data_IF_033156817486
#
_entry.id   IF_033156817486
#
_cell.length_a   1.000
_cell.length_b   1.000
_cell.length_c   1.000
_cell.angle_alpha   90.00
_cell.angle_beta   90.00
_cell.angle_gamma   90.00
#
_symmetry.space_group_name_H-M   'P 1'
#
loop_
_entity.id
_entity.type
_entity.pdbx_description
1 polymer ?
#
# COMPACT_ATOMS: atom_id res chain seq x y z
N UNK A 1 1.69 4.77 -32.02
CA UNK A 1 2.37 4.44 -31.14
C UNK A 1 1.87 3.98 -30.12
N UNK A 2 1.76 2.61 -29.44
CA UNK A 2 1.40 1.79 -28.86
C UNK A 2 2.47 1.35 -27.90
N UNK A 3 3.67 2.13 -27.21
CA UNK A 3 4.35 0.99 -27.18
C UNK A 3 5.19 1.38 -25.58
N UNK A 4 4.38 3.05 -24.85
CA UNK A 4 4.12 2.99 -23.51
C UNK A 4 3.79 2.72 -22.14
N UNK A 5 2.53 2.28 -22.60
CA UNK A 5 1.20 1.82 -21.82
C UNK A 5 1.96 0.96 -21.17
N UNK A 6 1.74 -0.14 -21.59
CA UNK A 6 2.42 -1.76 -21.06
C UNK A 6 3.93 -1.81 -20.35
N UNK A 7 4.88 -0.98 -20.65
CA UNK A 7 6.09 -1.20 -19.85
C UNK A 7 5.92 -0.56 -18.63
N UNK A 8 5.28 0.35 -18.33
CA UNK A 8 4.83 1.08 -17.22
C UNK A 8 4.59 0.47 -16.10
N UNK A 9 3.06 -0.33 -16.81
CA UNK A 9 2.26 -1.38 -15.85
C UNK A 9 3.32 -2.38 -15.01
N UNK A 10 4.10 -2.96 -15.93
CA UNK A 10 4.86 -4.24 -15.71
C UNK A 10 5.62 -4.17 -14.27
N UNK A 11 6.21 -2.36 -14.30
CA UNK A 11 6.95 -2.19 -13.58
C UNK A 11 6.76 -1.64 -12.23
N UNK A 12 5.21 -1.00 -11.39
CA UNK A 12 5.07 -0.97 -10.91
C UNK A 12 4.18 -2.41 -9.69
N UNK A 13 4.63 -3.74 -10.17
CA UNK A 13 3.65 -4.59 -9.59
C UNK A 13 4.96 -5.47 -9.03
N UNK A 14 6.53 -5.19 -9.63
CA UNK A 14 7.26 -5.99 -9.30
C UNK A 14 8.07 -4.77 -8.19
N UNK A 15 8.32 -3.42 -9.06
CA UNK A 15 8.91 -1.99 -8.01
C UNK A 15 7.71 -0.95 -7.64
N UNK A 16 7.01 -1.45 -6.61
CA UNK A 16 6.07 -0.03 -6.08
C UNK A 16 6.82 0.48 -5.94
N UNK A 17 6.12 2.26 -5.86
CA UNK A 17 6.72 3.48 -6.18
C UNK A 17 6.61 3.98 -4.50
N UNK A 18 7.19 4.71 -4.09
CA UNK A 18 7.11 5.86 -3.18
C UNK A 18 5.46 6.94 -3.66
N UNK A 19 5.10 7.52 -2.52
CA UNK A 19 3.79 7.90 -3.10
C UNK A 19 2.69 7.89 -3.90
N UNK A 20 2.84 6.59 -4.24
CA UNK A 20 1.56 6.03 -5.29
C UNK A 20 0.68 4.91 -4.46
N UNK A 21 -0.64 4.78 -4.69
CA UNK A 21 -1.22 4.07 -4.72
C UNK A 21 -1.90 2.71 -5.51
N UNK A 22 -1.29 3.27 -6.54
CA UNK A 22 -1.66 2.12 -7.73
C UNK A 22 -1.80 1.00 -8.18
N UNK A 23 -0.80 0.34 -7.17
CA UNK A 23 -0.09 -1.21 -7.00
C UNK A 23 -1.27 -2.03 -6.83
N UNK A 24 -2.24 -1.59 -5.74
CA UNK A 24 -3.61 -1.93 -5.15
C UNK A 24 -4.66 -1.93 -6.59
N UNK A 25 -4.69 -1.06 -7.52
CA UNK A 25 -5.70 -1.67 -8.61
C UNK A 25 -4.83 -1.86 -9.84
N UNK A 26 -4.01 -1.61 -10.07
CA UNK A 26 -3.28 -1.57 -11.99
C UNK A 26 -3.03 -2.99 -11.43
N UNK A 27 -1.87 -3.14 -9.98
CA UNK A 27 -1.59 -4.58 -10.22
C UNK A 27 -2.02 -6.21 -9.43
N UNK A 28 -3.03 -5.97 -8.36
CA UNK A 28 -3.75 -6.47 -7.37
C UNK A 28 -5.19 -6.94 -7.91
N UNK A 29 -6.04 -5.99 -8.34
CA UNK A 29 -7.23 -5.74 -8.60
C UNK A 29 -7.00 -6.34 -10.02
N UNK A 30 -6.28 -5.90 -10.92
CA UNK A 30 -6.79 -6.19 -12.22
C UNK A 30 -5.70 -7.96 -12.49
N UNK A 31 -5.24 -8.48 -11.81
CA UNK A 31 -4.53 -9.63 -11.46
C UNK A 31 -5.58 -10.42 -11.27
N UNK A 32 -6.00 -10.25 -9.80
CA UNK A 32 -6.64 -11.14 -9.29
C UNK A 32 -8.24 -10.75 -8.61
N UNK A 33 -8.39 -9.76 -9.49
CA UNK A 33 -10.04 -10.00 -8.62
C UNK A 33 -10.76 -9.85 -8.04
N UNK A 34 -10.53 -9.54 -6.81
CA UNK A 34 -11.15 -9.62 -5.89
C UNK A 34 -12.08 -8.76 -5.24
N UNK A 35 -12.82 -8.23 -6.07
CA UNK A 35 -13.91 -7.31 -6.06
C UNK A 35 -13.85 -6.19 -4.97
N UNK A 36 -15.09 -5.52 -5.18
CA UNK A 36 -14.66 -4.37 -4.64
C UNK A 36 -14.74 -4.60 -2.84
N UNK A 37 -15.22 -5.06 -2.39
CA UNK A 37 -14.90 -5.71 -0.83
C UNK A 37 -13.64 -7.05 -0.59
N UNK A 38 -13.50 -6.95 -1.58
CA UNK A 38 -11.38 -7.67 -1.51
C UNK A 38 -10.79 -6.82 -0.76
N UNK A 39 -9.56 -7.25 0.00
CA UNK A 39 -8.59 -6.37 0.33
C UNK A 39 -8.05 -5.34 -0.29
N UNK A 40 -7.58 -5.57 -1.88
CA UNK A 40 -6.94 -4.64 -2.73
C UNK A 40 -7.90 -3.13 -2.92
N UNK A 41 -9.44 -3.17 -2.61
CA UNK A 41 -9.99 -1.96 -3.02
C UNK A 41 -10.47 -1.42 -1.77
N UNK A 42 -11.21 -2.22 -0.44
CA UNK A 42 -11.83 -2.10 0.30
C UNK A 42 -11.04 -1.29 1.24
N UNK A 43 -9.76 -1.81 1.52
CA UNK A 43 -8.69 -1.69 2.78
C UNK A 43 -7.23 -1.06 1.72
N UNK A 44 -6.45 -1.49 1.04
CA UNK A 44 -5.61 -0.52 0.44
C UNK A 44 -5.20 0.11 -0.02
N UNK A 45 -6.16 -0.22 -1.37
CA UNK A 45 -6.23 1.27 -1.97
C UNK A 45 -7.35 2.23 -1.54
N UNK A 46 -7.94 2.58 -0.29
CA UNK A 46 -8.96 2.84 0.41
C UNK A 46 -7.48 3.75 1.52
N UNK A 47 -7.67 2.98 2.00
CA UNK A 47 -6.15 3.34 3.64
C UNK A 47 -5.38 4.04 2.44
N UNK A 48 -4.52 3.38 1.66
CA UNK A 48 -3.33 4.47 1.28
C UNK A 48 -3.90 5.70 0.81
N UNK A 49 -5.00 5.62 -0.09
CA UNK A 49 -5.55 7.31 -1.05
C UNK A 49 -5.91 8.05 0.46
N UNK A 50 -6.33 7.45 1.65
CA UNK A 50 -6.98 8.47 2.77
C UNK A 50 -5.05 9.05 3.21
N UNK A 51 -4.00 8.20 3.52
CA UNK A 51 -3.03 8.69 3.74
C UNK A 51 -2.38 9.58 2.99
N UNK A 52 -1.89 9.68 1.64
CA UNK A 52 -1.82 10.32 0.51
C UNK A 52 -2.65 11.80 0.88
N UNK A 53 -4.31 11.77 0.78
CA UNK A 53 -4.71 13.56 0.89
C UNK A 53 -4.65 13.47 2.20
N UNK A 54 -4.12 12.89 3.14
CA UNK A 54 -4.04 13.33 4.57
C UNK A 54 -2.09 13.70 4.75
N UNK A 55 -1.74 13.55 3.90
CA UNK A 55 0.15 14.07 4.33
C UNK A 55 -0.11 15.49 4.46
N UNK A 56 -0.28 16.47 4.62
CA UNK A 56 -0.22 17.61 4.74
C UNK A 56 -0.73 18.09 6.52
N UNK A 57 -0.76 17.24 6.91
CA UNK A 57 -1.84 17.28 8.39
C UNK A 57 -0.90 16.57 8.94
N UNK A 58 0.33 15.94 8.84
CA UNK A 58 1.81 15.16 9.60
C UNK A 58 3.03 16.03 9.70
N UNK A 59 3.58 16.06 10.81
CA UNK A 59 4.75 16.91 10.52
C UNK A 59 6.14 16.12 9.69
N UNK A 60 7.25 16.81 9.16
CA UNK A 60 7.80 16.72 8.15
C UNK A 60 8.44 14.63 9.09
N UNK A 61 8.50 14.61 9.93
CA UNK A 61 8.96 13.00 10.43
C UNK A 61 8.06 12.23 9.80
N UNK A 62 6.63 12.79 10.46
CA UNK A 62 5.12 11.99 10.05
C UNK A 62 5.03 11.70 8.47
N UNK A 63 5.29 12.45 7.89
CA UNK A 63 5.07 12.69 6.14
C UNK A 63 5.86 11.34 5.76
N UNK A 64 7.49 11.30 6.09
CA UNK A 64 8.47 9.96 6.10
C UNK A 64 7.87 9.00 6.51
N UNK A 65 7.65 8.81 7.58
CA UNK A 65 6.89 7.58 8.34
C UNK A 65 5.89 7.19 6.97
N UNK A 66 4.57 7.69 6.61
CA UNK A 66 3.76 7.36 5.91
C UNK A 66 4.13 7.26 5.09
N UNK A 67 4.57 7.70 4.01
CA UNK A 67 5.36 6.97 2.79
C UNK A 67 6.15 5.95 2.76
N UNK A 68 7.16 5.76 3.77
CA UNK A 68 7.92 4.68 4.09
C UNK A 68 7.13 3.09 4.36
N UNK A 69 6.01 3.61 5.01
CA UNK A 69 5.01 2.47 5.43
C UNK A 69 4.31 2.35 4.66
N UNK A 70 3.66 3.34 3.59
CA UNK A 70 2.83 2.45 2.47
C UNK A 70 4.11 1.99 1.63
N UNK A 71 5.46 2.23 1.20
CA UNK A 71 6.25 1.55 0.43
C UNK A 71 6.02 0.17 0.68
N UNK A 72 6.62 0.08 2.39
CA UNK A 72 6.76 -1.70 2.75
C UNK A 72 5.32 -1.99 2.82
N UNK A 73 4.27 -1.41 2.89
CA UNK A 73 2.91 -2.48 2.81
C UNK A 73 3.05 -2.91 1.19
N UNK A 74 3.08 -2.04 0.37
CA UNK A 74 2.85 -2.61 -1.01
C UNK A 74 3.95 -3.35 -1.57
N UNK A 75 5.40 -3.54 -1.45
CA UNK A 75 6.38 -4.28 -1.91
C UNK A 75 6.26 -5.52 -0.56
N UNK A 76 5.51 -5.94 0.40
CA UNK A 76 5.69 -6.54 1.35
C UNK A 76 4.57 -7.85 0.45
N UNK A 77 3.54 -7.32 -0.77
CA UNK A 77 2.46 -8.31 -1.43
C UNK A 77 3.22 -8.30 -2.77
N UNK A 78 4.32 -8.22 -3.03
CA UNK A 78 5.21 -8.37 -4.38
C UNK A 78 5.09 -9.65 -4.66
N UNK A 79 5.62 -10.60 -3.60
CA UNK A 79 5.80 -12.22 -3.73
C UNK A 79 4.54 -12.73 -4.05
N UNK A 80 3.63 -11.94 -2.62
CA UNK A 80 2.25 -12.65 -3.29
C UNK A 80 1.87 -12.46 -4.86
N UNK A 81 1.96 -11.11 -4.89
CA UNK A 81 1.79 -10.61 -6.51
C UNK A 81 2.15 -11.74 -7.68
N UNK A 82 3.24 -12.11 -7.41
CA UNK A 82 4.31 -12.79 -8.53
C UNK A 82 3.87 -14.45 -8.59
N UNK A 83 2.83 -14.94 -7.37
CA UNK A 83 2.34 -15.94 -7.34
C UNK A 83 0.96 -16.12 -8.02
N UNK A 84 0.86 -16.92 -9.34
CA UNK A 84 -0.06 -16.66 -10.16
C UNK A 84 -1.52 -17.53 -9.75
N UNK A 85 -1.27 -18.45 -8.40
CA UNK A 85 -2.03 -19.46 -7.61
C UNK A 85 -2.66 -18.44 -6.44
N UNK A 86 -2.23 -17.09 -6.28
CA UNK A 86 -2.69 -16.65 -4.85
C UNK A 86 -4.30 -16.92 -4.82
N UNK A 87 -4.61 -16.74 -4.08
CA UNK A 87 -6.18 -16.71 -3.68
C UNK A 87 -6.03 -14.76 -3.07
N UNK A 88 -7.44 -14.54 -3.15
CA UNK A 88 -7.84 -13.43 -2.55
C UNK A 88 -7.99 -13.03 -0.86
N UNK A 89 -7.80 -14.13 -0.23
CA UNK A 89 -7.44 -14.53 1.52
C UNK A 89 -6.14 -14.49 1.61
N UNK A 90 -5.32 -15.18 0.54
CA UNK A 90 -3.84 -15.08 0.82
C UNK A 90 -3.33 -13.68 1.07
N UNK A 91 -3.69 -12.73 -0.50
CA UNK A 91 -3.47 -11.42 -0.13
C UNK A 91 -4.01 -10.58 0.75
N UNK A 92 -4.89 -10.76 1.43
CA UNK A 92 -5.56 -10.25 2.29
C UNK A 92 -5.01 -10.86 3.69
N UNK A 93 -4.47 -11.91 4.05
CA UNK A 93 -4.22 -12.30 5.40
C UNK A 93 -2.22 -11.49 4.93
N UNK A 94 -1.41 -11.67 3.73
CA UNK A 94 -0.07 -11.20 3.62
C UNK A 94 -0.34 -9.76 4.39
N UNK A 95 -0.78 -8.79 3.69
CA UNK A 95 -1.32 -7.50 3.94
C UNK A 95 -1.19 -7.35 4.91
N UNK A 96 -2.48 -7.82 5.90
CA UNK A 96 -2.50 -7.83 7.09
C UNK A 96 -1.72 -7.97 8.03
N UNK A 97 -0.78 -8.77 7.93
CA UNK A 97 0.40 -9.77 8.54
C UNK A 97 1.62 -8.97 8.32
N UNK A 98 1.75 -8.20 7.37
CA UNK A 98 2.80 -6.93 7.20
C UNK A 98 2.31 -5.52 7.67
N UNK A 99 1.75 -5.21 8.36
CA UNK A 99 1.08 -4.25 8.89
C UNK A 99 2.19 -3.50 10.34
N UNK A 100 2.10 -4.47 11.28
CA UNK A 100 2.94 -4.27 12.49
C UNK A 100 3.97 -4.33 11.97
N UNK A 101 4.89 -4.94 11.08
CA UNK A 101 6.48 -4.95 10.97
C UNK A 101 6.72 -3.36 9.96
N UNK A 102 5.51 -3.37 8.91
CA UNK A 102 5.98 -2.10 8.57
C UNK A 102 6.39 -0.93 8.91
N UNK A 103 4.98 -0.77 10.01
CA UNK A 103 5.20 0.19 10.98
C UNK A 103 6.20 0.75 11.78
N UNK A 104 6.51 -0.58 12.44
CA UNK A 104 8.36 -0.94 13.37
C UNK A 104 9.26 -0.44 12.38
N UNK A 105 9.17 -1.13 11.22
CA UNK A 105 10.53 -0.80 10.12
C UNK A 105 10.06 0.61 9.82
N UNK A 106 9.12 1.37 9.35
CA UNK A 106 9.16 2.89 9.01
C UNK A 106 9.46 3.54 10.13
N UNK A 107 9.52 3.21 11.65
CA UNK A 107 9.86 3.99 12.53
C UNK A 107 8.54 4.70 13.27
N UNK A 108 7.51 3.91 13.62
CA UNK A 108 6.43 4.30 13.99
C UNK A 108 6.79 5.06 15.40
N UNK A 109 7.48 4.17 16.10
CA UNK A 109 8.35 4.78 17.93
C UNK A 109 8.74 6.39 17.84
N UNK A 110 9.18 6.64 16.98
CA UNK A 110 10.03 8.65 16.50
C UNK A 110 9.03 9.14 16.06
N UNK A 111 7.53 8.88 15.91
CA UNK A 111 6.55 9.80 15.66
C UNK A 111 5.20 10.09 16.53
N UNK A 112 5.34 10.29 17.94
CA UNK A 112 4.25 10.33 18.76
C UNK A 112 3.65 11.65 18.41
N UNK A 113 3.92 12.10 18.26
CA UNK A 113 2.96 13.87 17.70
C UNK A 113 2.13 13.41 16.77
N UNK A 114 2.28 12.55 15.93
CA UNK A 114 1.41 12.29 14.50
C UNK A 114 0.86 11.08 15.11
N UNK A 115 0.49 10.08 16.47
CA UNK A 115 -0.61 9.27 16.07
C UNK A 115 -1.84 9.85 16.20
N UNK A 116 -2.35 10.42 16.94
CA UNK A 116 -3.12 11.28 16.63
C UNK A 116 -4.00 11.30 14.97
N UNK A 117 -3.25 11.69 14.25
CA UNK A 117 -3.26 11.56 12.81
C UNK A 117 -3.71 10.60 12.17
N UNK A 118 -2.56 9.63 12.62
CA UNK A 118 -2.62 8.42 12.05
C UNK A 118 -3.91 7.76 12.07
N UNK A 119 -4.28 7.68 14.02
CA UNK A 119 -5.65 7.18 13.89
C UNK A 119 -7.02 7.54 13.53
N UNK A 120 -6.95 9.07 13.06
CA UNK A 120 -7.95 9.89 12.57
C UNK A 120 -7.95 8.99 11.27
N UNK A 121 -7.42 8.85 10.21
CA UNK A 121 -7.13 8.77 9.09
C UNK A 121 -7.83 6.93 8.91
N UNK A 122 -7.15 6.08 9.64
CA UNK A 122 -7.33 4.78 9.49
C UNK A 122 -8.62 4.66 9.83
N UNK A 123 -9.46 5.04 10.82
CA UNK A 123 -10.69 5.74 11.01
C UNK A 123 -11.27 4.28 12.87
#
# INVERSE_FOLDING_TARGET
>A
TETSSNAVTTSICNSPKVNTCNFYKECLENKFHCGTNGYPIQYGDKNCNKFLNALNQFSDPGKKWVTDTMLCLQNALVSTYNNDKATCSEIENTAFDSHARCYVDSGICNVPLDWKTIFQVVG
#
